data_IF_990129568771
#
_entry.id   IF_990129568771
#
_cell.length_a   1.000
_cell.length_b   1.000
_cell.length_c   1.000
_cell.angle_alpha   90.00
_cell.angle_beta   90.00
_cell.angle_gamma   90.00
#
_symmetry.space_group_name_H-M   'P 1'
#
loop_
_entity.id
_entity.type
_entity.pdbx_description
1 polymer ?
#
# COMPACT_ATOMS: atom_id res chain seq x y z
N UNK A 1 4.27 20.23 2.78
CA UNK A 1 3.39 19.37 2.27
C UNK A 1 3.94 18.77 0.72
N UNK A 2 4.06 17.67 0.70
CA UNK A 2 4.65 17.21 -0.41
C UNK A 2 3.39 16.87 -1.80
N UNK A 3 3.86 17.26 -2.91
CA UNK A 3 2.59 17.37 -4.04
C UNK A 3 2.01 15.98 -4.24
N UNK A 4 0.61 16.19 -4.61
CA UNK A 4 -0.36 15.53 -4.65
C UNK A 4 0.26 14.42 -5.65
N UNK A 5 0.05 13.13 -5.10
CA UNK A 5 0.98 11.65 -5.99
C UNK A 5 -0.59 11.14 -7.23
N UNK A 6 -0.61 11.26 -8.22
CA UNK A 6 -1.85 10.90 -9.50
C UNK A 6 -2.08 9.80 -9.53
N UNK A 7 -0.77 8.77 -9.70
CA UNK A 7 -0.58 7.32 -9.27
C UNK A 7 -1.16 7.04 -8.40
N UNK A 8 -0.91 7.19 -6.86
CA UNK A 8 -1.44 7.22 -5.82
C UNK A 8 -2.89 6.74 -5.82
N UNK A 9 -3.34 8.26 -6.48
CA UNK A 9 -5.03 8.34 -6.70
C UNK A 9 -5.64 7.42 -7.66
N UNK A 10 -5.03 7.35 -8.38
CA UNK A 10 -5.81 6.28 -9.66
C UNK A 10 -5.64 4.82 -9.27
N UNK A 11 -4.91 3.95 -8.45
CA UNK A 11 -4.73 3.35 -7.64
C UNK A 11 -5.76 2.65 -6.63
N UNK A 12 -5.46 4.05 -5.36
CA UNK A 12 -5.97 4.12 -4.45
C UNK A 12 -7.72 3.93 -4.24
N UNK A 13 -8.14 4.85 -5.04
CA UNK A 13 -9.32 4.88 -4.96
C UNK A 13 -10.45 3.70 -6.30
N UNK A 14 -9.53 3.03 -6.72
CA UNK A 14 -10.56 1.33 -7.36
C UNK A 14 -9.61 0.31 -6.69
N UNK A 15 -9.49 0.44 -5.52
CA UNK A 15 -9.75 -0.78 -4.54
C UNK A 15 -10.99 -1.44 -4.28
N UNK A 16 -11.50 -2.02 -3.94
CA UNK A 16 -12.68 -2.58 -3.67
C UNK A 16 -12.74 -3.84 -2.77
N UNK A 17 -13.31 -3.73 -1.46
CA UNK A 17 -13.32 -4.50 -0.15
C UNK A 17 -13.28 -5.86 -1.40
N UNK A 18 -13.60 -6.70 -2.12
CA UNK A 18 -13.69 -7.88 -2.55
C UNK A 18 -12.38 -8.39 -3.08
N UNK A 19 -11.58 -7.53 -3.73
CA UNK A 19 -10.67 -7.37 -4.64
C UNK A 19 -9.33 -7.47 -3.48
N UNK A 20 -9.42 -6.23 -2.72
CA UNK A 20 -8.32 -6.32 -1.58
C UNK A 20 -7.85 -7.36 -0.70
N UNK A 21 -7.64 -8.41 -1.28
CA UNK A 21 -7.54 -9.14 0.18
C UNK A 21 -5.99 -9.52 0.74
N UNK A 22 -5.21 -8.75 0.27
CA UNK A 22 -4.00 -8.54 0.37
C UNK A 22 -3.56 -7.66 1.86
N UNK A 23 -4.56 -6.72 1.85
CA UNK A 23 -4.30 -6.01 3.20
C UNK A 23 -5.43 -6.40 4.34
N UNK A 24 -5.06 -7.61 5.12
CA UNK A 24 -5.57 -7.31 6.62
C UNK A 24 -6.89 -6.86 7.21
N UNK A 25 -6.33 -5.19 6.93
CA UNK A 25 -7.16 -4.04 7.79
C UNK A 25 -7.76 -3.46 7.31
N UNK A 26 -7.97 -4.09 5.57
CA UNK A 26 -9.20 -3.15 4.70
C UNK A 26 -10.36 -3.14 4.66
N UNK A 27 -10.96 -4.72 5.57
CA UNK A 27 -12.42 -4.82 5.49
C UNK A 27 -12.76 -3.76 6.92
N UNK A 28 -12.01 -3.74 7.85
CA UNK A 28 -11.91 -3.04 9.21
C UNK A 28 -12.22 -1.33 8.46
N UNK A 29 -11.09 -1.07 7.98
CA UNK A 29 -11.22 0.32 7.08
C UNK A 29 -12.46 0.93 6.62
N UNK A 30 -12.84 -0.35 5.78
CA UNK A 30 -13.97 -0.28 5.06
C UNK A 30 -15.04 -0.50 5.66
N UNK A 31 -15.12 -1.11 6.77
CA UNK A 31 -16.38 -0.34 7.88
C UNK A 31 -16.23 0.72 8.54
N UNK A 32 -15.24 1.05 8.89
CA UNK A 32 -15.45 2.50 9.06
C UNK A 32 -15.32 3.60 8.98
N UNK A 33 -14.86 3.46 7.62
CA UNK A 33 -14.61 5.03 6.35
C UNK A 33 -16.45 4.78 5.95
N UNK A 34 -17.05 3.65 5.98
CA UNK A 34 -18.52 3.83 5.28
C UNK A 34 -19.69 3.44 6.74
N UNK A 35 -19.17 3.87 7.78
CA UNK A 35 -20.06 3.55 9.15
C UNK A 35 -20.96 2.22 8.75
N UNK A 36 -20.54 0.96 8.26
CA UNK A 36 -21.24 -0.09 7.83
C UNK A 36 -20.61 -1.03 8.44
N UNK A 37 -21.38 -2.48 8.45
CA UNK A 37 -20.66 -3.62 9.07
C UNK A 37 -20.87 -4.75 7.95
N UNK A 38 -19.62 -5.52 7.97
CA UNK A 38 -19.10 -7.09 7.30
C UNK A 38 -20.06 -8.47 8.07
N UNK A 39 -21.62 -8.92 7.05
CA UNK A 39 -21.86 -9.63 7.82
C UNK A 39 -21.22 -10.96 8.15
N UNK A 40 -21.30 -12.09 9.03
CA UNK A 40 -20.21 -12.58 8.67
C UNK A 40 -18.52 -13.14 8.67
N UNK A 41 -18.13 -11.40 8.46
CA UNK A 41 -16.79 -11.69 8.29
C UNK A 41 -16.44 -12.03 9.25
N UNK A 42 -14.85 -12.32 9.77
CA UNK A 42 -14.27 -12.56 10.88
C UNK A 42 -13.87 -11.17 11.80
N UNK A 43 -14.15 -10.20 10.71
CA UNK A 43 -13.29 -9.10 11.89
C UNK A 43 -14.80 -7.76 11.51
N UNK A 44 -16.06 -8.39 11.97
CA UNK A 44 -17.48 -7.79 11.35
C UNK A 44 -17.30 -6.41 12.79
N UNK A 45 -17.70 -5.77 12.19
CA UNK A 45 -18.40 -4.73 13.74
C UNK A 45 -19.76 -4.25 13.85
N UNK A 46 -20.06 -4.85 15.00
CA UNK A 46 -21.46 -5.45 15.24
C UNK A 46 -22.03 -4.06 15.86
N UNK A 47 -21.45 -3.03 15.85
CA UNK A 47 -21.95 -1.20 15.84
C UNK A 47 -22.30 -0.75 15.28
N UNK A 48 -21.66 -0.70 14.19
CA UNK A 48 -22.21 -0.18 12.41
C UNK A 48 -23.75 -1.23 12.27
N UNK A 49 -24.71 -0.44 12.29
CA UNK A 49 -25.76 -0.92 11.63
C UNK A 49 -26.30 -1.68 10.28
N UNK A 50 -25.72 -0.72 9.55
CA UNK A 50 -26.06 -0.51 7.78
C UNK A 50 -25.01 -1.80 7.62
N UNK A 51 -25.47 -2.34 6.52
CA UNK A 51 -24.79 -3.48 6.28
C UNK A 51 -23.95 -2.81 4.67
N UNK A 52 -22.86 -3.23 4.73
CA UNK A 52 -21.63 -2.66 3.59
C UNK A 52 -22.30 -3.33 2.23
N UNK A 53 -22.34 -2.44 1.20
CA UNK A 53 -22.74 -3.14 -0.45
C UNK A 53 -21.74 -4.08 -0.67
N UNK A 54 -20.30 -3.34 -0.29
CA UNK A 54 -18.94 -3.25 -1.21
C UNK A 54 -18.70 -2.27 -2.39
N UNK A 55 -19.75 -1.64 -2.92
CA UNK A 55 -19.65 -0.89 -4.07
C UNK A 55 -19.66 0.81 -3.60
N UNK A 56 -19.33 0.95 -1.88
CA UNK A 56 -19.02 2.17 -1.87
C UNK A 56 -17.64 3.07 -2.77
N UNK A 57 -17.68 4.26 -3.00
CA UNK A 57 -16.93 5.04 -3.61
C UNK A 57 -15.78 5.42 -2.35
N UNK A 58 -14.87 4.99 -2.78
CA UNK A 58 -13.99 5.95 -1.83
C UNK A 58 -13.32 7.27 -2.28
N UNK A 59 -14.12 7.56 -3.61
CA UNK A 59 -13.72 9.13 -4.04
C UNK A 59 -14.13 10.03 -3.44
N UNK A 60 -15.61 9.75 -2.62
CA UNK A 60 -16.41 10.76 -2.04
C UNK A 60 -15.77 10.98 -0.86
N UNK A 61 -15.75 12.80 -0.65
CA UNK A 61 -14.51 12.94 -0.09
C UNK A 61 -13.04 12.13 0.63
N UNK A 62 -12.57 11.86 -0.47
CA UNK A 62 -11.28 11.99 -0.54
C UNK A 62 -10.57 12.99 -0.44
N UNK A 63 -9.06 12.80 0.55
CA UNK A 63 -8.19 13.77 0.77
C UNK A 63 -7.02 12.38 0.88
N UNK A 64 -5.56 13.23 -0.01
CA UNK A 64 -4.32 12.12 0.53
C UNK A 64 -3.71 12.97 1.47
N UNK A 65 -2.79 11.70 1.40
CA UNK A 65 -1.97 12.50 2.90
C UNK A 65 -1.20 13.49 2.41
N UNK A 66 -0.61 14.28 2.86
CA UNK A 66 -0.29 15.71 2.81
C UNK A 66 1.57 15.17 2.99
N UNK A 67 2.10 13.87 3.47
CA UNK A 67 3.19 13.46 3.18
C UNK A 67 3.16 11.90 2.57
N UNK A 68 2.49 11.84 1.57
CA UNK A 68 2.62 10.90 0.90
C UNK A 68 3.83 10.52 -0.33
N UNK A 69 4.05 11.56 -0.92
CA UNK A 69 5.20 11.60 -2.15
C UNK A 69 6.19 11.75 -0.80
N UNK A 70 6.66 11.50 0.30
CA UNK A 70 8.19 11.17 0.92
C UNK A 70 7.98 10.22 1.03
N UNK A 71 6.96 9.34 1.46
CA UNK A 71 6.37 7.71 2.00
C UNK A 71 7.21 7.23 0.31
N UNK A 72 6.47 7.64 -0.50
CA UNK A 72 7.08 7.06 -1.94
C UNK A 72 8.72 7.17 -2.41
N UNK A 73 9.08 8.44 -2.01
CA UNK A 73 10.16 9.01 -1.75
C UNK A 73 11.10 7.88 -0.66
N UNK A 74 11.03 7.36 0.05
CA UNK A 74 11.94 6.51 0.93
C UNK A 74 11.88 5.37 0.68
N UNK A 75 10.57 4.51 -0.44
CA UNK A 75 10.80 3.56 -0.72
C UNK A 75 11.74 3.30 -2.12
N UNK A 76 11.36 4.51 -3.15
CA UNK A 76 12.38 4.37 -4.28
C UNK A 76 13.95 4.91 -3.43
N UNK A 77 14.13 5.50 -2.50
CA UNK A 77 15.28 5.86 -1.93
C UNK A 77 16.23 4.60 -1.83
N UNK A 78 15.53 3.70 -1.43
CA UNK A 78 15.86 2.33 -1.16
C UNK A 78 15.98 1.56 -1.68
N UNK A 79 15.41 1.02 -3.08
CA UNK A 79 15.25 0.89 -4.12
C UNK A 79 16.49 0.98 -5.64
N UNK A 80 16.63 2.48 -5.40
CA UNK A 80 17.75 2.44 -5.91
C UNK A 80 19.52 2.46 -4.95
N UNK A 81 19.08 2.04 -4.21
CA UNK A 81 20.86 1.97 -3.16
C UNK A 81 20.66 0.39 -3.28
N UNK A 82 19.87 -0.05 -3.60
CA UNK A 82 19.86 -1.68 -3.54
C UNK A 82 20.35 -1.75 -5.14
N UNK A 83 20.29 -1.24 -6.22
CA UNK A 83 20.55 -1.03 -7.55
C UNK A 83 21.48 -0.66 -7.62
N UNK A 84 22.15 0.56 -7.12
CA UNK A 84 23.63 0.75 -6.47
C UNK A 84 24.48 -0.19 -6.21
N UNK A 85 24.29 -0.82 -5.44
CA UNK A 85 24.95 -2.19 -4.89
C UNK A 85 25.06 -3.38 -5.77
N UNK A 86 24.16 -3.51 -6.38
CA UNK A 86 24.17 -4.30 -7.56
C UNK A 86 25.10 -4.19 -8.36
N UNK A 87 24.62 -2.79 -9.43
CA UNK A 87 25.82 -2.60 -10.09
C UNK A 87 27.18 -2.94 -9.52
N UNK A 88 27.62 -2.25 -8.83
CA UNK A 88 28.92 -2.42 -7.99
C UNK A 88 29.45 -3.88 -7.82
N UNK A 89 28.33 -4.53 -7.05
CA UNK A 89 28.95 -6.01 -6.34
C UNK A 89 28.89 -7.25 -7.74
N UNK A 90 27.58 -7.05 -8.96
CA UNK A 90 26.67 -7.82 -9.61
C UNK A 90 26.97 -7.22 -11.00
N UNK A 91 28.15 -7.09 -11.41
CA UNK A 91 28.14 -6.42 -12.96
C UNK A 91 27.59 -7.65 -14.20
N UNK A 92 26.90 -7.06 -14.75
CA UNK A 92 26.30 -8.22 -15.87
C UNK A 92 25.57 -9.33 -15.48
N UNK A 93 25.08 -9.60 -14.17
CA UNK A 93 24.51 -10.02 -13.42
C UNK A 93 22.86 -9.89 -13.78
N UNK A 94 22.02 -10.84 -13.85
CA UNK A 94 20.49 -10.55 -13.79
C UNK A 94 19.89 -11.18 -12.11
N UNK A 95 19.33 -10.30 -11.49
CA UNK A 95 18.98 -10.85 -9.77
C UNK A 95 20.18 -10.68 -9.50
N UNK A 96 20.18 -11.79 -8.33
CA UNK A 96 21.19 -11.17 -6.95
C UNK A 96 22.37 -12.13 -7.07
N UNK A 97 23.33 -11.99 -7.66
CA UNK A 97 24.90 -12.40 -6.93
C UNK A 97 24.82 -13.12 -6.28
N UNK A 98 26.31 -13.84 -5.93
CA UNK A 98 26.61 -14.56 -4.49
C UNK A 98 27.26 -13.69 -3.52
N UNK A 99 27.78 -12.24 -4.11
CA UNK A 99 28.29 -11.28 -2.98
C UNK A 99 27.12 -10.25 -2.36
N UNK A 100 25.43 -10.67 -3.00
CA UNK A 100 24.39 -9.84 -2.27
C UNK A 100 23.82 -11.11 -1.50
N UNK A 101 24.35 -12.39 -1.39
CA UNK A 101 24.01 -13.23 -0.94
C UNK A 101 24.70 -13.70 0.65
N UNK A 102 24.44 -12.87 2.15
CA UNK A 102 23.46 -12.29 1.93
C UNK A 102 23.82 -10.83 1.65
N UNK A 103 22.63 -9.52 1.99
CA UNK A 103 23.26 -8.20 1.24
C UNK A 103 23.91 -7.47 3.28
N UNK A 104 25.02 -7.38 2.64
CA UNK A 104 25.23 -6.45 3.86
C UNK A 104 25.26 -5.04 4.66
N UNK A 105 24.03 -5.28 5.54
CA UNK A 105 23.92 -3.97 5.79
C UNK A 105 24.47 -2.94 6.91
N UNK A 106 26.08 -3.78 6.99
CA UNK A 106 26.39 -2.58 7.86
C UNK A 106 27.44 -2.07 7.20
N UNK A 107 27.38 -1.49 5.71
CA UNK A 107 28.08 -0.91 4.80
C UNK A 107 27.20 0.69 4.46
#
# INVERSE_FOLDING_TARGET
QSPEVRSFDDYFLKLRLDTNTRNPWFPEFWQHRFQCRLPGHLLENPNFKRICTGNESLEENYVQDSKMGFVINAIYAMAHGLQNMHHALCPGHVGLCDAMKPIDGSK
#
